data_IF_258578404416
#
_entry.id   IF_258578404416
#
_cell.length_a   1.000
_cell.length_b   1.000
_cell.length_c   1.000
_cell.angle_alpha   90.00
_cell.angle_beta   90.00
_cell.angle_gamma   90.00
#
_symmetry.space_group_name_H-M   'P 1'
#
loop_
_entity.id
_entity.type
_entity.pdbx_description
1 polymer ?
#
# COMPACT_ATOMS: atom_id res chain seq x y z
N UNK A 1 -26.94 -34.69 -31.91
CA UNK A 1 -26.34 -34.83 -30.31
C UNK A 1 -25.27 -34.53 -29.87
N UNK A 2 -24.07 -35.38 -30.38
CA UNK A 2 -22.89 -35.72 -30.12
C UNK A 2 -22.09 -34.34 -30.51
N UNK A 3 -22.45 -33.81 -31.75
CA UNK A 3 -21.89 -32.45 -32.15
C UNK A 3 -21.84 -31.37 -30.77
N UNK A 4 -23.21 -31.01 -30.44
CA UNK A 4 -23.72 -30.01 -30.09
C UNK A 4 -23.00 -30.11 -28.17
N UNK A 5 -22.91 -31.79 -27.48
CA UNK A 5 -22.53 -31.93 -26.43
C UNK A 5 -21.03 -31.42 -26.54
N UNK A 6 -19.80 -31.90 -27.41
CA UNK A 6 -18.91 -31.32 -27.65
C UNK A 6 -18.42 -29.47 -27.99
N UNK A 7 -19.77 -29.27 -28.46
CA UNK A 7 -19.51 -27.37 -28.88
C UNK A 7 -19.69 -27.00 -27.53
N UNK A 8 -20.67 -27.59 -25.91
CA UNK A 8 -20.87 -27.60 -24.83
C UNK A 8 -20.13 -27.11 -24.00
N UNK A 9 -18.94 -28.16 -24.03
CA UNK A 9 -17.77 -28.96 -23.19
C UNK A 9 -17.00 -27.78 -23.66
N UNK A 10 -16.60 -27.68 -25.02
CA UNK A 10 -15.54 -26.79 -25.89
C UNK A 10 -15.64 -25.18 -24.88
N UNK A 11 -17.19 -24.61 -25.28
CA UNK A 11 -17.28 -23.69 -25.12
C UNK A 11 -17.28 -23.27 -23.11
N UNK A 12 -17.61 -24.48 -22.37
CA UNK A 12 -17.53 -24.42 -20.88
C UNK A 12 -16.04 -24.35 -20.68
N UNK A 13 -15.36 -25.08 -21.31
CA UNK A 13 -13.56 -25.08 -21.19
C UNK A 13 -13.29 -23.47 -21.16
N UNK A 14 -13.66 -22.76 -22.90
CA UNK A 14 -13.27 -21.63 -23.12
C UNK A 14 -13.58 -20.48 -21.73
N UNK A 15 -14.83 -20.29 -21.42
CA UNK A 15 -14.93 -19.53 -20.37
C UNK A 15 -14.90 -19.90 -19.26
N UNK A 16 -13.89 -20.63 -18.35
CA UNK A 16 -13.28 -21.28 -17.58
C UNK A 16 -11.68 -20.47 -17.35
N UNK A 17 -11.67 -19.75 -18.24
CA UNK A 17 -9.98 -19.18 -18.58
C UNK A 17 -10.15 -17.78 -18.83
N UNK A 18 -11.53 -17.59 -19.02
CA UNK A 18 -11.99 -15.56 -18.83
C UNK A 18 -11.14 -15.43 -17.75
N UNK A 19 -10.67 -15.36 -17.22
CA UNK A 19 -10.06 -14.58 -16.24
C UNK A 19 -10.79 -12.81 -15.82
N UNK A 20 -11.87 -12.70 -15.42
CA UNK A 20 -12.62 -11.17 -15.50
C UNK A 20 -11.08 -10.67 -15.10
N UNK A 21 -10.68 -9.51 -16.36
CA UNK A 21 -9.51 -8.97 -15.95
C UNK A 21 -10.48 -8.09 -15.00
N UNK A 22 -9.96 -7.75 -13.45
CA UNK A 22 -10.63 -6.89 -12.65
C UNK A 22 -9.85 -5.71 -12.41
N UNK A 23 -10.09 -4.69 -13.01
CA UNK A 23 -8.91 -3.24 -12.89
C UNK A 23 -8.35 -3.40 -11.41
N UNK A 24 -6.94 -3.04 -11.89
CA UNK A 24 -6.39 -2.13 -10.54
C UNK A 24 -7.15 -1.66 -9.63
N UNK A 25 -8.03 -1.58 -8.35
CA UNK A 25 -8.52 -0.69 -8.04
C UNK A 25 -7.10 -0.12 -6.32
N UNK A 26 -8.10 0.82 -5.93
CA UNK A 26 -7.57 1.33 -4.62
C UNK A 26 -7.98 0.74 -3.26
N UNK A 27 -6.88 -0.61 -2.90
CA UNK A 27 -7.57 -0.86 -1.39
C UNK A 27 -7.99 -0.26 -0.12
N UNK A 28 -6.34 0.45 0.04
CA UNK A 28 -6.37 1.20 1.23
C UNK A 28 -6.08 2.82 0.76
N UNK A 29 -6.27 3.86 1.15
CA UNK A 29 -6.64 5.33 1.19
C UNK A 29 -5.55 5.35 2.39
N UNK A 30 -4.67 6.29 2.79
CA UNK A 30 -3.86 7.00 3.78
C UNK A 30 -3.19 8.18 2.84
N UNK A 31 -3.92 8.45 1.69
CA UNK A 31 -2.78 9.66 0.72
C UNK A 31 -2.49 10.88 1.11
N UNK A 32 -1.81 11.47 0.26
CA UNK A 32 -1.45 12.65 1.14
C UNK A 32 -2.04 14.13 1.63
N UNK A 33 -2.18 14.67 2.37
CA UNK A 33 -2.90 15.75 2.64
C UNK A 33 -3.56 16.68 1.41
N UNK A 34 -4.33 17.31 1.48
CA UNK A 34 -5.13 18.09 0.91
C UNK A 34 -3.92 19.78 1.01
N UNK A 35 -3.69 19.85 1.59
CA UNK A 35 -2.56 21.05 1.49
C UNK A 35 -1.00 20.98 2.16
N UNK A 36 -0.45 21.86 2.61
CA UNK A 36 0.38 21.75 3.24
C UNK A 36 0.55 22.55 4.41
N UNK A 37 0.06 21.55 5.08
CA UNK A 37 -0.27 21.69 6.49
C UNK A 37 1.02 21.65 7.82
N UNK A 38 1.70 22.53 7.50
CA UNK A 38 3.30 22.59 8.25
C UNK A 38 3.37 24.12 9.38
N UNK A 39 4.45 23.50 9.77
CA UNK A 39 4.63 25.13 10.28
C UNK A 39 4.06 26.71 9.98
N UNK A 40 3.47 26.71 8.89
CA UNK A 40 2.35 27.91 8.42
C UNK A 40 1.19 27.68 8.93
N UNK A 41 0.74 26.52 9.14
CA UNK A 41 -1.03 26.10 9.74
C UNK A 41 -1.04 26.08 10.89
N UNK A 42 -0.07 26.31 11.25
CA UNK A 42 -0.19 26.82 12.68
C UNK A 42 -0.93 25.66 13.77
N UNK A 43 -1.82 25.78 14.77
CA UNK A 43 -2.44 24.66 15.57
C UNK A 43 -2.84 23.52 14.82
N UNK A 44 -3.29 23.80 12.69
CA UNK A 44 -4.14 22.79 12.39
C UNK A 44 -2.88 22.05 11.76
N UNK A 45 -1.33 22.14 11.67
CA UNK A 45 -0.41 21.78 11.30
C UNK A 45 -0.41 20.07 11.90
N UNK A 46 -0.42 19.49 10.74
CA UNK A 46 -1.08 18.00 10.45
C UNK A 46 0.41 17.07 9.26
N UNK A 47 1.67 17.50 8.98
CA UNK A 47 2.04 16.80 7.38
C UNK A 47 3.81 16.85 8.52
N UNK A 48 4.17 15.85 8.28
CA UNK A 48 5.77 15.72 9.02
C UNK A 48 6.49 14.31 8.21
N UNK A 49 7.85 14.63 8.15
CA UNK A 49 8.59 13.58 7.73
C UNK A 49 9.77 13.03 8.58
N UNK A 50 9.81 11.51 8.37
CA UNK A 50 10.40 11.12 9.55
C UNK A 50 11.45 10.52 9.09
N UNK A 51 12.81 10.46 9.55
CA UNK A 51 14.13 9.45 9.24
C UNK A 51 14.64 9.22 10.57
N UNK A 52 15.44 8.04 10.64
CA UNK A 52 16.80 8.00 11.70
C UNK A 52 17.70 7.80 12.30
N UNK A 53 17.89 7.84 10.50
CA UNK A 53 20.17 7.66 10.40
C UNK A 53 20.74 6.26 10.56
N UNK A 54 21.63 6.03 10.91
CA UNK A 54 22.35 4.91 10.94
C UNK A 54 23.46 5.53 11.97
N UNK A 55 23.48 3.97 12.85
CA UNK A 55 24.78 4.17 14.27
C UNK A 55 25.79 2.58 13.71
N UNK A 56 26.59 2.47 14.24
CA UNK A 56 27.33 1.14 14.53
C UNK A 56 26.93 0.21 14.31
N UNK A 57 25.53 -0.83 14.12
CA UNK A 57 24.61 -1.09 14.52
C UNK A 57 23.79 -1.62 13.45
N UNK A 58 23.86 -0.39 12.30
CA UNK A 58 23.36 -0.13 10.93
C UNK A 58 22.42 1.19 10.95
N UNK A 59 21.30 0.74 9.60
CA UNK A 59 20.37 1.95 9.54
C UNK A 59 19.17 2.06 9.77
N UNK A 60 18.83 2.96 10.50
CA UNK A 60 17.26 2.70 11.44
C UNK A 60 16.52 3.53 10.13
N UNK A 61 15.54 2.73 10.18
CA UNK A 61 14.27 2.86 8.90
C UNK A 61 12.97 3.49 9.80
N UNK A 62 12.44 4.46 9.10
CA UNK A 62 10.97 4.90 9.25
C UNK A 62 10.29 3.79 8.35
N UNK A 63 9.36 3.46 9.32
CA UNK A 63 8.03 2.78 8.49
C UNK A 63 6.67 3.10 9.21
N UNK A 64 6.03 2.08 8.66
CA UNK A 64 4.80 2.30 9.00
C UNK A 64 3.64 0.49 8.76
N UNK A 65 2.39 0.68 8.78
CA UNK A 65 1.88 -0.59 8.70
C UNK A 65 0.57 -0.51 8.46
N UNK A 66 -0.18 -1.26 7.30
CA UNK A 66 -1.40 -0.75 7.12
C UNK A 66 -1.74 -2.76 6.83
N UNK A 67 -3.43 -2.37 6.73
CA UNK A 67 -4.29 -3.28 6.56
C UNK A 67 -5.63 -3.62 5.76
N UNK A 68 -5.41 -3.98 4.54
CA UNK A 68 -6.21 -4.35 3.17
C UNK A 68 -7.92 -4.85 4.03
N UNK A 69 -8.46 -3.69 4.03
CA UNK A 69 -10.07 -4.53 4.69
C UNK A 69 -10.78 -5.70 4.39
N UNK A 70 -11.20 -6.43 5.33
CA UNK A 70 -11.98 -7.41 4.87
C UNK A 70 -11.50 -9.09 4.94
N UNK A 71 -11.89 -10.09 4.35
CA UNK A 71 -10.91 -11.53 4.52
C UNK A 71 -10.61 -12.12 3.56
N UNK A 72 -10.83 -11.70 2.53
CA UNK A 72 -10.94 -12.31 1.04
C UNK A 72 -8.80 -11.81 0.39
N UNK A 73 -8.54 -12.47 -0.05
CA UNK A 73 -7.03 -12.36 -0.88
C UNK A 73 -7.12 -11.09 -2.01
N UNK A 74 -5.85 -10.66 -2.20
CA UNK A 74 -5.61 -9.74 -3.18
C UNK A 74 -4.80 -10.00 -3.61
N UNK A 75 -4.19 -10.15 -4.98
CA UNK A 75 -3.55 -9.49 -5.82
C UNK A 75 -3.23 -7.83 -5.76
N UNK A 76 -1.81 -7.84 -5.08
CA UNK A 76 -1.68 -5.86 -5.40
C UNK A 76 -0.55 -6.23 -5.94
N UNK A 77 -0.79 -5.02 -6.70
CA UNK A 77 0.25 -4.66 -7.47
C UNK A 77 1.23 -4.16 -7.46
N UNK A 78 1.14 -3.15 -6.70
CA UNK A 78 1.98 -1.81 -5.77
C UNK A 78 1.12 -1.18 -4.43
N UNK A 79 2.43 -0.74 -3.94
CA UNK A 79 2.19 0.23 -2.75
C UNK A 79 2.45 1.70 -3.20
N UNK A 80 1.80 2.46 -3.15
CA UNK A 80 2.34 4.34 -3.09
C UNK A 80 2.72 4.64 -1.92
N UNK A 81 3.98 5.46 -1.68
CA UNK A 81 4.23 5.69 -0.41
C UNK A 81 4.79 7.81 -1.10
N UNK A 82 4.99 8.70 0.08
CA UNK A 82 5.74 9.81 -0.22
C UNK A 82 7.10 9.57 0.91
N UNK A 83 7.63 10.98 -0.28
CA UNK A 83 8.77 11.38 0.65
C UNK A 83 9.67 12.34 0.15
N UNK A 84 10.85 13.32 1.30
CA UNK A 84 11.51 13.58 0.48
C UNK A 84 12.49 13.68 0.11
N UNK A 85 12.69 12.45 -0.40
CA UNK A 85 13.79 12.26 -0.83
C UNK A 85 14.00 11.38 -1.87
N UNK A 86 14.73 11.10 -3.35
CA UNK A 86 14.51 10.48 -4.39
C UNK A 86 15.73 9.81 -4.84
N UNK A 87 16.87 9.79 -4.25
CA UNK A 87 17.56 8.81 -4.79
C UNK A 87 18.16 7.74 -3.70
N UNK A 88 18.76 6.88 -4.17
CA UNK A 88 19.35 5.29 -3.55
C UNK A 88 18.05 5.02 -2.55
N UNK A 89 16.76 5.05 -3.14
CA UNK A 89 16.06 4.37 -2.18
C UNK A 89 15.56 3.46 -1.66
N UNK A 90 15.18 2.30 -1.43
CA UNK A 90 15.08 1.45 -0.47
C UNK A 90 14.29 0.68 0.27
N UNK A 91 13.16 -0.05 -0.55
CA UNK A 91 12.13 -0.75 0.60
C UNK A 91 12.10 -2.00 1.48
N UNK A 92 11.76 -1.88 2.40
CA UNK A 92 11.41 -2.91 3.42
C UNK A 92 10.24 -3.72 3.52
N UNK A 93 9.75 -4.77 3.24
CA UNK A 93 8.09 -5.45 3.17
C UNK A 93 7.91 -6.52 3.75
N UNK A 94 6.83 -6.91 4.27
CA UNK A 94 6.73 -8.10 4.79
C UNK A 94 5.49 -8.48 5.91
N UNK A 95 5.25 -9.32 5.77
CA UNK A 95 3.88 -9.48 6.98
C UNK A 95 4.34 -9.16 8.43
N UNK A 96 3.55 -8.58 9.57
CA UNK A 96 4.03 -8.44 10.56
C UNK A 96 4.01 -9.46 11.36
N UNK A 97 5.33 -9.89 12.19
CA UNK A 97 5.68 -11.26 13.09
C UNK A 97 6.29 -12.32 12.18
N UNK A 98 6.55 -11.63 10.98
CA UNK A 98 6.83 -13.02 9.83
C UNK A 98 8.47 -11.58 9.57
N UNK A 99 9.10 -12.57 8.33
CA UNK A 99 10.24 -12.14 8.32
C UNK A 99 9.92 -10.17 6.99
N UNK A 100 10.60 -9.46 7.36
CA UNK A 100 10.95 -8.41 6.91
C UNK A 100 11.99 -8.09 5.96
N UNK A 101 12.02 -8.22 4.31
CA UNK A 101 12.88 -8.08 3.87
C UNK A 101 13.26 -6.82 2.63
N UNK A 102 14.12 -6.56 2.00
CA UNK A 102 14.03 -5.68 0.89
C UNK A 102 13.49 -5.81 -0.22
N UNK A 103 12.94 -5.46 -0.80
CA UNK A 103 12.08 -5.84 -1.75
C UNK A 103 13.28 -5.21 -2.78
N UNK A 104 13.35 -6.21 -4.03
CA UNK A 104 14.49 -6.09 -5.06
C UNK A 104 13.77 -4.91 -6.17
N UNK A 105 12.52 -4.34 -6.13
CA UNK A 105 12.01 -3.84 -6.82
C UNK A 105 12.84 -2.09 -6.82
N UNK A 106 13.09 -1.59 -7.16
CA UNK A 106 13.48 0.16 -7.16
C UNK A 106 12.19 0.59 -6.95
N UNK A 107 11.73 2.09 -6.49
CA UNK A 107 10.62 2.64 -6.41
C UNK A 107 10.75 3.57 -7.91
N UNK A 108 9.55 3.75 -8.41
CA UNK A 108 9.25 4.36 -9.50
C UNK A 108 9.17 5.74 -8.83
N UNK A 109 10.01 7.11 -9.04
CA UNK A 109 10.31 8.15 -8.20
C UNK A 109 9.72 9.19 -9.24
N UNK A 110 8.28 9.97 -9.02
CA UNK A 110 8.05 10.82 -9.89
C UNK A 110 7.92 12.47 -8.81
N UNK A 111 8.08 13.47 -9.09
CA UNK A 111 7.91 14.57 -8.27
C UNK A 111 6.52 15.04 -8.33
N UNK A 112 6.05 15.48 -7.24
CA UNK A 112 4.91 15.89 -6.92
C UNK A 112 4.04 16.89 -5.86
N UNK A 113 2.99 16.90 -5.72
CA UNK A 113 2.68 18.38 -5.27
C UNK A 113 1.63 17.70 -3.93
N UNK A 114 1.17 18.61 -2.73
CA UNK A 114 -0.26 18.80 -2.31
C UNK A 114 -1.41 19.37 -3.29
N UNK A 115 -2.14 18.60 -3.06
CA UNK A 115 -3.85 19.49 -4.09
C UNK A 115 -3.40 20.39 -3.88
N UNK A 116 -3.16 21.90 -3.21
CA UNK A 116 -3.25 22.97 -3.74
C UNK A 116 -1.92 23.60 -4.16
N UNK A 117 -1.23 22.25 -5.03
CA UNK A 117 0.18 22.78 -5.62
C UNK A 117 1.26 22.96 -4.76
N UNK A 118 1.02 23.18 -3.32
CA UNK A 118 1.97 23.49 -2.58
C UNK A 118 3.05 22.33 -2.45
N UNK A 119 4.59 22.58 -1.93
CA UNK A 119 5.40 21.52 -1.53
C UNK A 119 5.59 21.29 -0.35
N UNK A 120 6.32 20.52 0.15
CA UNK A 120 6.90 20.03 1.95
C UNK A 120 7.28 20.97 2.19
N UNK A 121 6.74 21.62 3.41
CA UNK A 121 7.65 23.04 4.26
C UNK A 121 8.11 21.67 5.07
N UNK A 122 9.31 22.28 5.14
CA UNK A 122 10.58 21.25 6.80
C UNK A 122 10.25 22.44 8.15
N UNK A 123 10.53 21.70 8.42
CA UNK A 123 10.63 22.61 10.44
C UNK A 123 11.30 23.38 10.20
N UNK A 124 12.23 23.36 9.56
CA UNK A 124 13.44 24.92 9.25
C UNK A 124 12.67 26.29 8.37
N UNK A 125 11.28 26.04 8.08
CA UNK A 125 10.41 26.71 7.67
C UNK A 125 10.53 26.83 5.78
N UNK A 126 11.96 25.97 5.27
CA UNK A 126 11.95 25.63 4.06
C UNK A 126 10.86 25.28 3.62
N UNK A 127 10.88 24.84 2.06
CA UNK A 127 10.42 24.31 1.19
C UNK A 127 11.20 23.08 0.65
N UNK A 128 10.95 21.43 0.93
CA UNK A 128 11.21 21.03 0.16
C UNK A 128 10.81 20.29 -0.81
N UNK A 129 11.24 19.60 -2.00
CA UNK A 129 10.31 18.73 -3.11
C UNK A 129 9.82 17.80 -2.36
N UNK A 130 8.26 17.34 -3.08
CA UNK A 130 7.80 15.87 -2.99
C UNK A 130 7.77 15.10 -3.70
N UNK A 131 8.16 13.73 -3.61
CA UNK A 131 8.10 12.75 -4.44
C UNK A 131 7.58 11.66 -4.04
N UNK A 132 6.41 11.51 -4.80
CA UNK A 132 5.80 9.97 -5.05
C UNK A 132 6.20 8.55 -5.47
N UNK A 133 6.26 7.40 -4.54
CA UNK A 133 7.60 6.61 -4.69
C UNK A 133 6.26 5.38 -5.18
N UNK A 134 6.33 4.42 -6.47
CA UNK A 134 5.21 3.95 -6.52
C UNK A 134 6.16 2.39 -6.39
N UNK A 135 6.04 1.85 -5.98
CA UNK A 135 6.75 0.34 -5.21
C UNK A 135 5.72 -0.84 -5.68
N UNK A 136 6.60 -1.87 -6.67
CA UNK A 136 5.86 -2.64 -7.27
C UNK A 136 6.15 -3.82 -6.36
N UNK A 137 4.73 -4.54 -5.79
CA UNK A 137 4.66 -6.00 -5.13
C UNK A 137 4.18 -7.10 -5.69
N UNK A 138 3.63 -7.41 -6.74
CA UNK A 138 3.01 -8.38 -7.53
C UNK A 138 2.79 -9.42 -6.86
N UNK A 139 2.00 -9.37 -5.72
CA UNK A 139 1.97 -10.60 -4.76
C UNK A 139 0.54 -10.57 -4.22
N UNK A 140 0.27 -12.41 -3.94
CA UNK A 140 -0.69 -12.01 -2.95
C UNK A 140 -0.86 -12.12 -1.62
N UNK A 141 -1.88 -10.58 -0.86
CA UNK A 141 -2.29 -10.39 0.37
C UNK A 141 -3.30 -10.66 0.88
N UNK A 142 -3.02 -11.27 2.03
CA UNK A 142 -4.41 -11.66 3.34
C UNK A 142 -5.23 -10.24 3.19
N UNK A 143 -6.33 -9.55 3.25
CA UNK A 143 -7.23 -8.77 3.44
C UNK A 143 -6.75 -8.65 5.70
N UNK A 144 -7.02 -9.85 5.55
CA UNK A 144 -7.06 -9.83 7.77
C UNK A 144 -5.68 -9.62 8.01
N UNK A 145 -4.78 -10.10 7.30
CA UNK A 145 -3.59 -9.33 8.08
C UNK A 145 -2.72 -8.23 7.80
N UNK A 146 -1.82 -7.69 8.98
CA UNK A 146 -1.08 -6.51 9.41
C UNK A 146 0.27 -6.75 8.26
N UNK A 147 0.54 -5.65 7.28
CA UNK A 147 1.74 -5.95 6.43
C UNK A 147 2.57 -4.52 7.19
N UNK A 148 3.87 -4.70 7.36
CA UNK A 148 4.99 -3.68 7.44
C UNK A 148 5.51 -3.16 6.22
N UNK A 149 5.98 -1.87 6.17
CA UNK A 149 6.55 -1.21 5.36
C UNK A 149 7.99 -0.09 5.55
N UNK A 150 9.17 -0.24 5.23
CA UNK A 150 9.91 0.72 6.09
C UNK A 150 10.54 1.20 4.38
N UNK A 151 11.06 2.50 4.46
CA UNK A 151 12.09 3.43 3.75
C UNK A 151 13.33 3.18 4.25
N UNK A 152 14.41 3.32 2.74
CA UNK A 152 15.53 3.88 3.30
C UNK A 152 16.18 4.70 2.33
N UNK A 153 16.92 5.48 2.52
CA UNK A 153 17.32 6.15 1.29
C UNK A 153 19.68 6.24 1.54
N UNK A 154 20.41 6.58 0.50
CA UNK A 154 21.77 6.59 0.50
C UNK A 154 22.10 7.60 1.74
N UNK A 155 21.44 8.81 1.78
CA UNK A 155 21.23 9.48 3.11
C UNK A 155 20.27 9.54 4.18
N UNK A 156 20.07 8.49 3.88
CA UNK A 156 18.31 8.55 5.03
C UNK A 156 17.11 9.10 4.22
N UNK A 157 15.65 8.31 4.13
CA UNK A 157 15.06 8.79 3.16
C UNK A 157 13.85 9.35 4.34
N UNK A 158 13.28 10.66 3.97
CA UNK A 158 12.42 10.76 4.87
C UNK A 158 10.63 10.86 4.32
N UNK A 159 10.09 9.51 5.21
CA UNK A 159 9.22 9.25 4.95
C UNK A 159 8.21 10.22 5.33
N UNK A 160 7.23 10.63 4.57
CA UNK A 160 6.00 11.68 4.55
C UNK A 160 4.89 10.94 5.26
N UNK A 161 4.19 11.63 6.25
CA UNK A 161 3.60 11.05 7.64
C UNK A 161 2.46 11.97 7.80
N UNK A 162 1.44 11.99 7.91
CA UNK A 162 0.15 13.05 8.70
C UNK A 162 -0.56 12.40 9.68
N UNK A 163 -1.12 13.50 10.34
CA UNK A 163 -2.15 13.33 11.22
C UNK A 163 -3.76 13.00 10.54
N UNK A 164 -4.42 11.84 11.20
CA UNK A 164 -5.46 11.41 11.06
C UNK A 164 -6.37 12.34 10.96
N UNK A 165 -6.87 13.46 12.00
CA UNK A 165 -7.61 13.81 12.02
C UNK A 165 -7.76 15.35 11.29
N UNK A 166 -6.01 15.49 10.88
CA UNK A 166 -6.23 17.01 10.34
C UNK A 166 -5.75 16.90 8.67
N UNK A 167 -4.85 15.95 8.37
CA UNK A 167 -4.95 15.84 6.95
C UNK A 167 -5.97 16.56 6.00
N UNK A 168 -6.96 16.03 5.93
CA UNK A 168 -8.36 16.70 5.52
C UNK A 168 -8.42 15.58 3.64
N UNK A 169 -7.51 14.75 3.85
CA UNK A 169 -7.60 13.30 3.12
C UNK A 169 -8.15 12.32 3.78
N UNK A 170 -8.52 10.92 3.01
CA UNK A 170 -8.75 9.45 3.88
C UNK A 170 -7.26 9.39 4.47
N UNK A 171 -7.64 8.54 5.85
CA UNK A 171 -6.46 8.18 6.45
C UNK A 171 -6.75 6.76 6.99
N UNK A 172 -7.33 5.83 6.27
CA UNK A 172 -8.07 4.79 6.34
C UNK A 172 -6.88 3.72 7.23
N UNK A 173 -7.47 2.94 8.00
CA UNK A 173 -6.43 2.45 9.25
C UNK A 173 -5.69 3.15 10.11
N UNK A 174 -5.76 4.11 10.33
CA UNK A 174 -4.83 5.12 11.22
C UNK A 174 -4.74 4.73 12.55
N UNK A 175 -3.27 4.69 12.99
CA UNK A 175 -3.85 4.11 14.57
C UNK A 175 -2.81 5.27 15.64
N UNK A 176 -2.66 6.35 14.89
CA UNK A 176 -1.34 7.56 15.81
C UNK A 176 -0.13 6.13 15.98
N UNK A 177 0.78 5.20 15.48
CA UNK A 177 1.81 4.70 15.58
C UNK A 177 2.33 4.27 14.32
N UNK A 178 4.15 4.92 14.64
CA UNK A 178 4.71 4.75 13.38
C UNK A 178 5.83 3.90 13.51
N UNK A 179 6.00 2.84 12.42
CA UNK A 179 7.54 1.66 13.09
C UNK A 179 8.64 2.42 13.18
N UNK A 180 9.55 1.79 13.83
CA UNK A 180 10.90 1.35 13.26
C UNK A 180 11.63 0.43 12.97
N UNK A 181 12.58 -0.14 12.13
CA UNK A 181 13.30 -1.12 12.36
C UNK A 181 15.03 -0.78 12.28
N UNK A 182 15.62 -1.62 13.10
CA UNK A 182 16.92 -1.92 12.11
C UNK A 182 17.71 -2.44 11.11
N UNK A 183 18.31 -2.41 10.43
CA UNK A 183 18.99 -3.19 9.53
C UNK A 183 20.61 -2.86 9.82
N UNK A 184 21.08 -3.98 9.82
CA UNK A 184 22.69 -3.95 10.24
C UNK A 184 23.32 -4.36 8.60
N UNK A 185 24.80 -3.72 8.50
CA UNK A 185 25.56 -3.48 7.54
C UNK A 185 24.97 -4.98 6.61
N UNK A 186 25.33 -5.05 5.17
CA UNK A 186 25.34 -6.13 4.58
C UNK A 186 23.83 -7.01 4.65
N UNK A 187 23.22 -6.58 5.44
CA UNK A 187 21.70 -6.99 5.67
C UNK A 187 20.21 -6.77 4.89
N UNK A 188 19.84 -7.46 4.29
CA UNK A 188 18.76 -7.37 3.24
C UNK A 188 17.38 -7.38 4.49
N UNK A 189 17.66 -8.27 5.53
CA UNK A 189 16.85 -8.50 7.04
C UNK A 189 16.38 -7.09 7.66
N UNK A 190 15.15 -6.73 8.19
CA UNK A 190 15.02 -6.09 8.69
C UNK A 190 14.35 -6.81 10.55
N UNK A 191 15.10 -5.80 11.65
CA UNK A 191 15.29 -6.26 12.98
C UNK A 191 14.61 -5.18 14.03
N UNK A 192 14.36 -5.69 15.17
CA UNK A 192 14.22 -4.84 16.53
C UNK A 192 13.10 -3.82 15.53
N UNK A 193 12.19 -4.56 15.21
CA UNK A 193 10.97 -3.89 14.87
C UNK A 193 10.46 -3.43 16.29
N UNK A 194 9.92 -1.98 15.77
CA UNK A 194 9.08 -1.68 17.52
C UNK A 194 8.29 -0.40 16.61
N UNK A 195 7.33 0.34 17.66
CA UNK A 195 6.49 1.16 16.88
C UNK A 195 6.50 2.59 18.18
N UNK A 196 6.08 3.43 18.16
CA UNK A 196 6.45 5.41 18.30
C UNK A 196 5.03 5.72 18.37
N UNK A 197 4.79 6.57 18.58
CA UNK A 197 3.86 7.90 18.96
C UNK A 197 4.61 9.09 18.42
N UNK A 198 4.32 9.70 17.20
CA UNK A 198 5.37 10.64 17.01
C UNK A 198 4.55 12.00 17.59
N UNK A 199 3.92 11.94 18.64
CA UNK A 199 3.71 13.14 19.87
C UNK A 199 4.45 13.15 20.70
N UNK A 200 5.55 14.33 21.27
CA UNK A 200 6.28 14.26 22.09
C UNK A 200 7.84 14.38 21.27
N UNK A 201 8.27 13.62 20.53
CA UNK A 201 9.41 13.63 20.06
C UNK A 201 9.82 14.55 19.10
N UNK A 202 9.73 15.98 19.72
CA UNK A 202 9.92 17.40 18.75
C UNK A 202 8.68 17.77 17.56
N UNK A 203 7.33 16.61 17.64
CA UNK A 203 5.76 16.76 17.02
C UNK A 203 4.95 16.62 18.10
N UNK A 204 4.38 17.65 17.74
CA UNK A 204 3.12 17.83 18.64
C UNK A 204 1.75 17.16 18.77
N UNK A 205 1.96 16.48 17.66
CA UNK A 205 0.98 15.30 17.05
C UNK A 205 1.13 13.47 16.81
N UNK A 206 0.24 13.23 16.75
CA UNK A 206 0.58 11.28 16.37
C UNK A 206 0.44 11.45 14.81
N UNK A 207 0.80 10.83 14.06
CA UNK A 207 1.08 10.79 12.79
C UNK A 207 1.12 9.21 12.13
N UNK A 208 0.74 8.72 11.17
CA UNK A 208 0.77 7.45 10.24
C UNK A 208 1.78 8.08 9.26
N UNK A 209 2.58 7.35 8.30
CA UNK A 209 3.15 7.40 7.16
C UNK A 209 1.83 7.28 6.42
N UNK A 210 1.73 8.70 5.05
CA UNK A 210 1.15 8.23 4.10
C UNK A 210 1.59 7.25 3.15
N UNK A 211 0.31 6.08 2.67
CA UNK A 211 0.35 5.28 1.42
C UNK A 211 -1.06 4.49 1.40
N UNK A 212 -1.13 4.37 -0.20
CA UNK A 212 -2.57 4.19 -0.92
C UNK A 212 -1.68 2.69 -1.44
N UNK A 213 -2.54 1.61 -1.58
CA UNK A 213 -2.65 0.41 -1.93
C UNK A 213 -3.44 -0.09 -3.33
N UNK A 214 -2.90 -0.41 -4.07
CA UNK A 214 -3.35 -0.64 -5.05
C UNK A 214 -3.45 -2.43 -6.03
N UNK A 215 -4.74 -2.81 -6.18
CA UNK A 215 -4.57 -3.89 -6.25
C UNK A 215 -6.17 -5.05 -6.98
N UNK A 216 -6.38 -5.93 -6.54
CA UNK A 216 -7.75 -6.74 -7.14
C UNK A 216 -8.07 -7.72 -6.30
N UNK A 217 -9.21 -7.88 -6.15
CA UNK A 217 -9.28 -9.22 -5.15
C UNK A 217 -9.35 -10.46 -6.03
N UNK A 218 -8.78 -11.97 -5.89
CA UNK A 218 -8.39 -12.54 -5.97
C UNK A 218 -10.25 -13.42 -5.89
N UNK A 219 -10.63 -13.75 -6.87
CA UNK A 219 -11.78 -14.79 -6.91
C UNK A 219 -12.13 -15.45 -6.11
N UNK A 220 -12.56 -16.12 -5.03
CA UNK A 220 -12.80 -17.37 -3.93
C UNK A 220 -13.41 -18.80 -4.96
N UNK A 221 -12.96 -19.59 -5.37
CA UNK A 221 -12.85 -20.77 -6.02
C UNK A 221 -14.25 -21.22 -6.01
N UNK A 222 -15.07 -20.81 -4.89
CA UNK A 222 -16.50 -20.93 -4.86
C UNK A 222 -17.27 -20.28 -5.67
N UNK A 223 -17.04 -19.15 -5.64
CA UNK A 223 -17.37 -18.19 -6.56
C UNK A 223 -17.76 -17.99 -8.02
N UNK A 224 -16.61 -19.00 -8.43
CA UNK A 224 -16.34 -19.43 -9.60
C UNK A 224 -17.22 -20.27 -10.19
N UNK A 225 -17.19 -21.45 -9.25
CA UNK A 225 -17.99 -22.51 -9.37
C UNK A 225 -19.41 -22.40 -9.29
N UNK A 226 -19.85 -21.42 -8.56
CA UNK A 226 -21.19 -20.79 -8.79
C UNK A 226 -21.69 -20.17 -9.89
N UNK A 227 -20.89 -19.19 -10.25
CA UNK A 227 -21.04 -18.91 -11.54
C UNK A 227 -20.96 -19.51 -12.85
N UNK A 228 -20.40 -20.38 -12.73
CA UNK A 228 -20.34 -21.95 -13.69
C UNK A 228 -21.69 -22.70 -13.79
N UNK A 229 -22.06 -22.84 -12.34
CA UNK A 229 -23.43 -23.38 -12.22
C UNK A 229 -24.63 -22.79 -12.79
N UNK A 230 -24.66 -21.90 -12.33
CA UNK A 230 -25.44 -20.53 -12.86
C UNK A 230 -25.91 -20.42 -14.47
N UNK A 231 -24.54 -20.43 -14.93
CA UNK A 231 -24.66 -20.63 -16.43
C UNK A 231 -24.87 -21.35 -17.06
N UNK A 232 -25.02 -23.14 -16.52
CA UNK A 232 -25.28 -23.77 -17.15
C UNK A 232 -27.09 -24.08 -16.66
N UNK A 233 -27.54 -23.82 -15.66
CA UNK A 233 -28.58 -23.48 -15.09
C UNK A 233 -29.56 -22.96 -16.52
N UNK A 234 -28.97 -21.45 -16.66
CA UNK A 234 -29.44 -20.53 -17.26
C UNK A 234 -29.84 -21.16 -18.98
N UNK A 235 -28.93 -22.18 -19.54
CA UNK A 235 -28.97 -23.25 -21.11
C UNK A 235 -29.51 -23.94 -20.17
N UNK A 236 -29.85 -24.91 -19.46
CA UNK A 236 -30.77 -26.01 -19.44
C UNK A 236 -32.00 -25.65 -19.40
N UNK A 237 -32.53 -24.20 -18.93
CA UNK A 237 -33.89 -23.37 -18.71
C UNK A 237 -34.22 -23.24 -20.55
N UNK A 238 -33.34 -22.40 -21.39
CA UNK A 238 -33.57 -21.69 -22.53
C UNK A 238 -33.93 -23.05 -23.34
N UNK A 239 -33.37 -24.49 -22.64
CA UNK A 239 -33.73 -25.55 -23.81
C UNK A 239 -35.05 -26.03 -23.59
N UNK A 240 -36.15 -26.35 -22.50
CA UNK A 240 -36.85 -26.64 -22.09
C UNK A 240 -38.30 -25.33 -22.48
N UNK A 241 -37.76 -24.39 -22.98
CA UNK A 241 -39.10 -23.48 -23.57
C UNK A 241 -39.09 -23.00 -25.27
N UNK A 242 -38.10 -23.95 -25.66
CA UNK A 242 -38.23 -24.26 -27.13
C UNK A 242 -38.74 -25.75 -27.91
N UNK A 243 -39.75 -26.10 -26.80
CA UNK A 243 -40.21 -27.54 -26.96
C UNK A 243 -42.08 -27.03 -27.56
#
# INVERSE_FOLDING_TARGET
>A
MRKLIVFLVVAGMVIVNSGIASATSLLLDRGLPTSNLNNAAGASRSNVAWAFGSDSYGSWLAGDDFKIGGTGNYFVDKIRIWSTSNTGLSVWFGEAGGTISQLSSVPLVSATTYSDNSSYQGSSGSYLPLYQLDISLNMVLSGSATYQFFLNGLQYAFLHSSNAALSGSSQQGSDNQMLYALVAPGSDIATDIGSWDSDGYGWDKSSDANIQVFGTPVPEPGTVLLLGLGLVGIAGIRRRFKK
#
